data_IF_397689659563
#
_entry.id   IF_397689659563
#
_cell.length_a   1.000
_cell.length_b   1.000
_cell.length_c   1.000
_cell.angle_alpha   90.00
_cell.angle_beta   90.00
_cell.angle_gamma   90.00
#
_symmetry.space_group_name_H-M   'P 1'
#
loop_
_entity.id
_entity.type
_entity.pdbx_description
1 polymer ?
2 polymer ?
3 non-polymer ?
4 non-polymer ?
5 water ?
#
loop_
_entity_poly.entity_id
_entity_poly.type
_entity_poly.pdbx_seq_one_letter_code
_entity_poly.pdbx_strand_id
1 'polyribonucleotide' '(GTP)GCAUUGUGCCUCGCAUUGCACUCCGCGGGGCGAUAAGUCCUGAAAAGGGAUGUC' ?
#
# COMPACT_ATOMS: atom_id res chain seq x y z
N UNK C 2 -24.61 9.86 16.19
CA UNK C 2 -23.65 10.21 15.14
C UNK C 2 -24.26 10.72 13.81
N UNK C 3 -25.17 9.97 13.16
CA UNK C 3 -25.70 10.42 11.86
C UNK C 3 -26.39 11.77 11.97
N UNK C 4 -26.45 12.49 10.84
CA UNK C 4 -26.78 13.91 10.89
C UNK C 4 -27.31 14.34 9.52
N UNK C 5 -28.06 15.45 9.52
CA UNK C 5 -28.65 15.94 8.28
C UNK C 5 -27.59 16.35 7.28
N UNK C 6 -26.40 16.71 7.75
CA UNK C 6 -25.35 17.20 6.85
C UNK C 6 -24.11 16.32 6.97
N UNK C 7 -23.35 16.21 5.87
CA UNK C 7 -22.15 15.39 5.84
C UNK C 7 -20.95 16.30 5.62
N UNK C 8 -19.88 16.05 6.36
CA UNK C 8 -18.64 16.78 6.23
C UNK C 8 -17.71 16.03 5.29
N UNK C 9 -17.10 16.75 4.35
CA UNK C 9 -16.23 16.18 3.34
C UNK C 9 -14.91 16.93 3.37
N UNK C 10 -13.82 16.25 3.72
CA UNK C 10 -12.56 16.93 3.50
C UNK C 10 -11.70 16.14 2.52
N UNK C 11 -10.39 16.43 2.50
CA UNK C 11 -9.49 15.95 1.46
C UNK C 11 -9.89 16.43 0.07
N UNK C 12 -10.68 17.49 -0.05
CA UNK C 12 -10.99 17.98 -1.38
C UNK C 12 -9.80 18.69 -2.00
N UNK C 13 -9.77 18.63 -3.34
CA UNK C 13 -8.74 19.30 -4.13
C UNK C 13 -8.93 20.80 -3.99
N UNK C 14 -7.95 21.45 -3.36
CA UNK C 14 -8.02 22.88 -3.07
C UNK C 14 -7.73 23.79 -4.26
N UNK C 15 -7.23 23.27 -5.38
CA UNK C 15 -6.99 24.13 -6.53
C UNK C 15 -8.25 24.43 -7.31
N UNK C 16 -9.43 24.07 -6.82
CA UNK C 16 -10.64 24.16 -7.63
C UNK C 16 -11.43 25.39 -7.20
N UNK C 17 -11.86 26.17 -8.18
CA UNK C 17 -12.61 27.39 -7.89
C UNK C 17 -13.90 27.04 -7.14
N UNK C 18 -14.33 27.97 -6.30
CA UNK C 18 -15.44 27.69 -5.38
C UNK C 18 -16.76 27.55 -6.14
N UNK C 19 -16.97 28.38 -7.15
CA UNK C 19 -18.14 28.24 -8.02
C UNK C 19 -18.22 26.82 -8.57
N UNK C 20 -17.16 26.38 -9.22
CA UNK C 20 -17.13 25.05 -9.80
C UNK C 20 -17.28 23.97 -8.73
N UNK C 21 -16.66 24.19 -7.56
CA UNK C 21 -16.71 23.20 -6.49
C UNK C 21 -18.14 22.94 -6.04
N UNK C 22 -18.89 24.00 -5.72
CA UNK C 22 -20.29 23.82 -5.36
C UNK C 22 -21.06 23.14 -6.48
N UNK C 23 -20.89 23.59 -7.71
CA UNK C 23 -21.66 23.01 -8.80
C UNK C 23 -21.31 21.54 -8.96
N UNK C 24 -20.02 21.20 -8.86
CA UNK C 24 -19.63 19.80 -8.98
C UNK C 24 -20.11 18.96 -7.80
N UNK C 25 -20.02 19.50 -6.59
CA UNK C 25 -20.52 18.78 -5.43
C UNK C 25 -22.02 18.58 -5.55
N UNK C 26 -22.73 19.61 -6.01
CA UNK C 26 -24.19 19.52 -6.06
C UNK C 26 -24.64 18.49 -7.07
N UNK C 27 -23.98 18.43 -8.23
CA UNK C 27 -24.37 17.45 -9.23
C UNK C 27 -24.29 16.04 -8.65
N UNK C 28 -23.14 15.71 -8.04
CA UNK C 28 -22.91 14.37 -7.54
C UNK C 28 -23.91 14.03 -6.45
N UNK C 29 -24.11 14.95 -5.50
CA UNK C 29 -24.83 14.55 -4.29
C UNK C 29 -26.35 14.71 -4.38
N UNK C 30 -26.88 15.52 -5.30
CA UNK C 30 -28.33 15.58 -5.50
C UNK C 30 -28.94 14.21 -5.80
N UNK C 31 -28.18 13.31 -6.43
CA UNK C 31 -28.65 11.95 -6.71
C UNK C 31 -29.10 11.21 -5.46
N UNK C 32 -28.87 11.80 -4.28
CA UNK C 32 -29.20 11.13 -3.04
C UNK C 32 -30.38 11.75 -2.29
N UNK C 33 -30.84 12.92 -2.70
CA UNK C 33 -31.95 13.56 -2.03
C UNK C 33 -31.94 15.06 -2.29
N UNK C 34 -32.96 15.72 -1.73
CA UNK C 34 -33.01 17.16 -1.85
C UNK C 34 -31.95 17.79 -0.94
N UNK C 35 -31.31 18.83 -1.46
CA UNK C 35 -30.21 19.48 -0.79
C UNK C 35 -30.61 20.92 -0.47
N UNK C 36 -30.45 21.31 0.79
CA UNK C 36 -30.84 22.65 1.22
C UNK C 36 -29.75 23.67 0.93
N UNK C 37 -28.49 23.32 1.18
CA UNK C 37 -27.38 24.19 0.80
C UNK C 37 -26.10 23.36 0.77
N UNK C 38 -25.05 23.98 0.23
CA UNK C 38 -23.70 23.42 0.22
C UNK C 38 -22.76 24.54 0.62
N UNK C 39 -22.20 24.46 1.83
CA UNK C 39 -21.32 25.51 2.33
C UNK C 39 -19.87 25.20 1.96
N UNK C 40 -19.26 26.05 1.15
CA UNK C 40 -17.89 25.85 0.74
C UNK C 40 -17.12 27.15 0.93
N UNK C 41 -16.01 27.05 1.65
CA UNK C 41 -15.18 28.19 1.99
C UNK C 41 -13.76 27.82 1.63
N UNK C 42 -12.98 28.80 1.15
CA UNK C 42 -11.58 28.61 0.82
C UNK C 42 -10.63 29.32 1.78
N UNK C 43 -11.11 29.71 2.98
CA UNK C 43 -10.25 30.24 4.03
C UNK C 43 -9.14 29.23 4.34
N UNK C 44 -8.12 29.63 5.11
CA UNK C 44 -7.16 28.63 5.56
C UNK C 44 -7.87 27.51 6.32
N UNK C 45 -8.69 27.89 7.30
CA UNK C 45 -9.31 26.89 8.14
C UNK C 45 -10.18 25.92 7.34
N UNK C 46 -10.79 26.38 6.24
CA UNK C 46 -11.94 25.72 5.65
C UNK C 46 -11.74 25.25 4.21
N UNK C 47 -10.62 25.55 3.58
CA UNK C 47 -10.36 25.03 2.25
C UNK C 47 -10.20 23.51 2.29
N UNK C 48 -10.38 22.89 1.12
CA UNK C 48 -10.35 21.45 1.01
C UNK C 48 -11.51 20.74 1.67
N UNK C 49 -12.54 21.48 2.11
CA UNK C 49 -13.66 20.89 2.83
C UNK C 49 -14.98 21.43 2.30
N UNK C 50 -16.05 20.74 2.65
CA UNK C 50 -17.38 21.24 2.32
C UNK C 50 -18.41 20.60 3.23
N UNK C 51 -19.47 21.36 3.50
CA UNK C 51 -20.65 20.86 4.19
C UNK C 51 -21.77 20.74 3.17
N UNK C 52 -22.48 19.62 3.20
CA UNK C 52 -23.62 19.42 2.32
C UNK C 52 -24.80 19.09 3.22
N UNK C 53 -25.69 20.06 3.42
CA UNK C 53 -26.92 19.87 4.20
C UNK C 53 -27.93 19.14 3.34
N UNK C 54 -28.37 17.96 3.78
CA UNK C 54 -29.48 17.25 3.17
C UNK C 54 -30.76 17.52 3.94
N UNK C 55 -31.91 17.33 3.29
CA UNK C 55 -33.16 17.65 3.96
C UNK C 55 -33.66 16.49 4.80
N UNK C 56 -33.41 15.25 4.37
CA UNK C 56 -33.73 14.08 5.16
C UNK C 56 -32.42 13.37 5.50
N UNK C 57 -32.30 12.86 6.73
CA UNK C 57 -31.04 12.23 7.07
C UNK C 57 -30.84 10.93 6.30
N UNK C 58 -31.93 10.29 5.83
CA UNK C 58 -31.78 9.12 4.99
C UNK C 58 -30.88 9.41 3.81
N UNK C 59 -31.02 10.60 3.23
CA UNK C 59 -30.21 10.99 2.08
C UNK C 59 -28.74 11.10 2.45
N UNK C 60 -28.46 11.83 3.55
CA UNK C 60 -27.09 11.99 4.01
C UNK C 60 -26.41 10.64 4.22
N UNK C 61 -27.11 9.69 4.81
CA UNK C 61 -26.55 8.37 5.01
C UNK C 61 -26.26 7.67 3.67
N UNK C 62 -27.26 7.62 2.78
CA UNK C 62 -27.05 6.97 1.49
C UNK C 62 -25.90 7.65 0.72
N UNK C 63 -25.75 8.97 0.90
CA UNK C 63 -24.69 9.67 0.18
C UNK C 63 -23.33 9.40 0.84
N UNK C 64 -23.28 9.25 2.15
CA UNK C 64 -22.00 9.04 2.79
C UNK C 64 -21.43 7.67 2.41
N UNK C 65 -22.25 6.61 2.45
CA UNK C 65 -21.72 5.27 2.19
C UNK C 65 -21.49 5.01 0.71
N UNK C 66 -22.37 5.51 -0.16
CA UNK C 66 -22.14 5.29 -1.58
C UNK C 66 -20.88 6.03 -2.04
N UNK C 67 -20.67 7.27 -1.56
CA UNK C 67 -19.62 8.11 -2.09
C UNK C 67 -18.31 8.05 -1.33
N UNK C 68 -18.24 7.37 -0.18
CA UNK C 68 -17.04 7.38 0.65
C UNK C 68 -15.80 6.99 -0.15
N UNK C 69 -14.78 7.86 -0.15
CA UNK C 69 -13.53 7.56 -0.83
C UNK C 69 -13.56 7.58 -2.35
N UNK C 70 -14.65 8.02 -2.96
CA UNK C 70 -14.77 8.00 -4.40
C UNK C 70 -13.96 9.14 -5.03
N UNK C 71 -13.44 8.94 -6.23
CA UNK C 71 -12.59 9.98 -6.84
C UNK C 71 -13.40 11.20 -7.20
N UNK C 72 -12.80 12.35 -6.98
CA UNK C 72 -13.48 13.62 -7.28
C UNK C 72 -12.35 14.61 -7.47
N UNK C 73 -12.17 15.09 -8.71
CA UNK C 73 -11.05 15.96 -9.03
C UNK C 73 -9.72 15.39 -8.55
N UNK C 74 -9.50 14.10 -8.85
CA UNK C 74 -8.23 13.40 -8.64
C UNK C 74 -7.91 13.12 -7.19
N UNK C 75 -8.88 13.22 -6.28
CA UNK C 75 -8.59 12.93 -4.88
C UNK C 75 -9.75 12.18 -4.28
N UNK C 76 -9.49 11.27 -3.34
CA UNK C 76 -10.57 10.50 -2.73
C UNK C 76 -11.31 11.36 -1.71
N UNK C 77 -12.62 11.51 -1.90
CA UNK C 77 -13.43 12.22 -0.92
C UNK C 77 -13.41 11.43 0.38
N UNK C 78 -13.15 12.09 1.49
CA UNK C 78 -13.34 11.47 2.80
C UNK C 78 -14.55 12.14 3.44
N UNK C 79 -15.56 11.33 3.77
CA UNK C 79 -16.85 11.83 4.21
C UNK C 79 -17.17 11.31 5.60
N UNK C 80 -17.49 12.21 6.51
CA UNK C 80 -18.09 11.83 7.77
C UNK C 80 -19.34 12.70 8.01
N UNK C 81 -20.14 12.34 9.00
CA UNK C 81 -21.25 13.23 9.38
C UNK C 81 -20.75 14.43 10.17
N UNK C 82 -21.40 15.56 9.96
CA UNK C 82 -21.05 16.75 10.75
C UNK C 82 -21.20 16.46 12.23
N UNK C 83 -20.29 17.04 13.03
CA UNK C 83 -20.34 16.82 14.47
C UNK C 83 -21.65 17.34 15.08
N UNK C 84 -22.22 18.41 14.51
CA UNK C 84 -23.47 18.97 15.00
C UNK C 84 -24.39 19.34 13.84
N UNK C 85 -25.68 19.49 14.16
CA UNK C 85 -26.64 19.96 13.17
C UNK C 85 -26.23 21.32 12.62
N UNK C 86 -26.61 21.57 11.37
CA UNK C 86 -26.33 22.85 10.74
C UNK C 86 -27.39 23.89 11.13
N UNK C 87 -27.00 25.16 11.11
CA UNK C 87 -27.86 26.20 11.67
C UNK C 87 -29.25 26.19 11.05
N UNK C 88 -29.33 26.13 9.72
CA UNK C 88 -30.62 26.22 9.03
C UNK C 88 -31.40 24.93 9.21
N UNK C 89 -30.80 23.97 9.90
CA UNK C 89 -31.50 22.74 10.29
C UNK C 89 -31.88 22.75 11.77
N UNK C 90 -30.96 23.23 12.63
CA UNK C 90 -31.15 23.28 14.09
C UNK C 90 -32.31 24.20 14.52
N UNK C 91 -33.06 24.75 13.57
CA UNK C 91 -34.31 25.43 13.88
C UNK C 91 -35.37 24.36 14.10
N UNK C 92 -35.46 23.91 15.36
CA UNK C 92 -36.50 22.99 15.83
C UNK C 92 -36.75 23.18 17.34
N UNK D 1 -1.66 -16.22 -3.81
CA UNK D 1 -1.40 -16.39 -2.37
C UNK D 1 -2.63 -16.93 -1.63
N UNK D 2 -2.38 -17.69 -0.55
CA UNK D 2 -3.42 -18.11 0.38
C UNK D 2 -3.84 -16.92 1.25
N UNK D 3 -5.09 -16.91 1.71
CA UNK D 3 -5.59 -15.77 2.52
C UNK D 3 -4.86 -15.60 3.84
N UNK D 4 -5.24 -14.58 4.61
CA UNK D 4 -4.26 -13.85 5.41
C UNK D 4 -4.93 -12.62 6.05
N UNK D 5 -4.44 -12.17 7.19
CA UNK D 5 -5.06 -11.03 7.86
C UNK D 5 -4.75 -9.70 7.20
N UNK D 6 -3.64 -9.60 6.48
CA UNK D 6 -3.11 -8.32 6.03
C UNK D 6 -3.11 -8.31 4.51
N UNK D 7 -3.61 -7.24 3.92
CA UNK D 7 -3.58 -7.11 2.47
C UNK D 7 -2.41 -6.23 2.10
N UNK D 8 -1.85 -6.50 0.93
CA UNK D 8 -0.73 -5.74 0.41
C UNK D 8 -1.23 -4.98 -0.81
N UNK D 9 -0.98 -3.67 -0.80
CA UNK D 9 -1.51 -2.72 -1.76
C UNK D 9 -0.34 -2.04 -2.45
N UNK D 10 -0.39 -1.97 -3.78
CA UNK D 10 0.65 -1.25 -4.51
C UNK D 10 0.03 -0.66 -5.77
N UNK D 11 0.89 -0.11 -6.61
CA UNK D 11 0.47 0.80 -7.66
C UNK D 11 -0.22 2.02 -7.06
N UNK D 12 0.14 2.33 -5.83
CA UNK D 12 -0.25 3.56 -5.20
C UNK D 12 0.41 4.74 -5.91
N UNK D 13 -0.17 5.93 -5.76
CA UNK D 13 0.44 7.15 -6.29
C UNK D 13 1.53 7.61 -5.33
N UNK D 14 2.77 7.65 -5.82
CA UNK D 14 3.95 7.85 -4.99
C UNK D 14 4.18 9.29 -4.59
N UNK D 15 3.39 10.23 -5.06
CA UNK D 15 3.62 11.63 -4.73
C UNK D 15 2.77 12.13 -3.57
N UNK D 16 2.11 11.24 -2.84
CA UNK D 16 1.13 11.65 -1.82
C UNK D 16 1.75 11.53 -0.44
N UNK D 17 1.64 12.58 0.37
CA UNK D 17 2.08 12.50 1.75
C UNK D 17 1.53 11.24 2.40
N UNK D 18 2.43 10.40 2.94
CA UNK D 18 2.02 9.17 3.57
C UNK D 18 0.93 9.39 4.62
N UNK D 19 1.05 10.45 5.42
CA UNK D 19 0.01 10.74 6.42
C UNK D 19 -1.36 10.94 5.76
N UNK D 20 -1.40 11.56 4.58
CA UNK D 20 -2.67 11.75 3.89
C UNK D 20 -3.16 10.45 3.27
N UNK D 21 -2.27 9.69 2.67
CA UNK D 21 -2.75 8.46 2.04
C UNK D 21 -3.20 7.45 3.10
N UNK D 22 -2.59 7.46 4.29
CA UNK D 22 -3.09 6.63 5.37
C UNK D 22 -4.53 6.98 5.70
N UNK D 23 -4.85 8.27 5.81
CA UNK D 23 -6.22 8.66 6.13
C UNK D 23 -7.19 8.19 5.04
N UNK D 24 -6.77 8.28 3.77
CA UNK D 24 -7.65 7.83 2.70
C UNK D 24 -7.79 6.31 2.64
N UNK D 25 -6.74 5.56 3.00
CA UNK D 25 -6.89 4.11 3.09
C UNK D 25 -7.93 3.74 4.13
N UNK D 26 -7.81 4.35 5.30
CA UNK D 26 -8.77 4.10 6.36
C UNK D 26 -10.19 4.42 5.89
N UNK D 27 -10.35 5.56 5.22
CA UNK D 27 -11.70 5.96 4.84
C UNK D 27 -12.35 4.91 3.94
N UNK D 28 -11.58 4.26 3.09
CA UNK D 28 -12.20 3.33 2.16
C UNK D 28 -12.18 1.87 2.64
N UNK D 29 -11.28 1.51 3.56
CA UNK D 29 -11.24 0.13 4.03
C UNK D 29 -11.96 -0.10 5.35
N UNK D 30 -12.42 0.96 6.02
CA UNK D 30 -13.06 0.78 7.33
C UNK D 30 -14.34 -0.03 7.27
N UNK D 31 -15.12 0.06 6.19
CA UNK D 31 -16.43 -0.60 6.18
C UNK D 31 -16.32 -2.11 6.32
N UNK D 32 -15.21 -2.71 5.87
CA UNK D 32 -15.05 -4.16 5.87
C UNK D 32 -14.79 -4.76 7.24
N UNK D 33 -14.67 -3.95 8.28
CA UNK D 33 -14.41 -4.49 9.60
C UNK D 33 -13.26 -3.75 10.24
N UNK D 34 -12.86 -4.23 11.42
CA UNK D 34 -11.83 -3.53 12.18
C UNK D 34 -10.47 -3.61 11.47
N UNK D 35 -9.79 -2.46 11.39
CA UNK D 35 -8.40 -2.38 10.96
C UNK D 35 -7.55 -2.40 12.23
N UNK D 36 -6.51 -3.23 12.26
CA UNK D 36 -5.58 -3.14 13.39
C UNK D 36 -4.51 -2.09 13.15
N UNK D 37 -4.19 -1.79 11.90
CA UNK D 37 -3.06 -0.93 11.56
C UNK D 37 -3.05 -0.69 10.05
N UNK D 38 -2.72 0.53 9.64
CA UNK D 38 -2.38 0.84 8.25
C UNK D 38 -0.92 1.25 8.26
N UNK D 39 -0.08 0.59 7.46
CA UNK D 39 1.31 0.97 7.35
C UNK D 39 1.52 1.71 6.04
N UNK D 40 1.86 2.98 6.14
CA UNK D 40 2.37 3.76 5.02
C UNK D 40 3.69 4.34 5.50
N UNK D 41 4.69 4.30 4.62
CA UNK D 41 6.07 4.45 5.02
C UNK D 41 6.82 5.13 3.90
N UNK D 42 8.12 5.28 4.07
CA UNK D 42 8.91 5.82 2.98
C UNK D 42 8.93 4.89 1.78
N UNK D 43 8.57 3.62 1.96
CA UNK D 43 8.40 2.75 0.80
C UNK D 43 7.14 3.07 0.02
N UNK D 44 6.31 3.99 0.48
CA UNK D 44 5.31 4.55 -0.44
C UNK D 44 5.99 5.37 -1.53
N UNK D 45 7.02 6.13 -1.18
CA UNK D 45 7.78 6.84 -2.20
C UNK D 45 8.58 5.87 -3.05
N UNK D 46 9.16 4.84 -2.42
CA UNK D 46 10.08 3.92 -3.07
C UNK D 46 9.33 3.03 -4.04
N UNK D 47 8.79 1.93 -3.52
CA UNK D 47 7.84 1.14 -4.30
C UNK D 47 6.54 1.93 -4.31
N UNK D 48 5.48 1.37 -4.85
CA UNK D 48 4.25 2.12 -4.68
C UNK D 48 3.30 1.47 -3.69
N UNK D 49 3.74 1.21 -2.46
CA UNK D 49 3.07 0.19 -1.66
C UNK D 49 2.73 0.67 -0.24
N UNK D 50 1.79 -0.06 0.35
CA UNK D 50 1.38 0.15 1.74
C UNK D 50 0.67 -1.11 2.20
N UNK D 51 0.25 -1.12 3.47
CA UNK D 51 -0.39 -2.28 4.07
C UNK D 51 -1.62 -1.87 4.85
N UNK D 52 -2.69 -2.65 4.75
CA UNK D 52 -3.80 -2.60 5.70
C UNK D 52 -3.94 -3.97 6.37
N UNK D 53 -4.10 -3.97 7.70
CA UNK D 53 -4.05 -5.20 8.50
C UNK D 53 -5.37 -5.32 9.26
N UNK D 54 -6.22 -6.26 8.86
CA UNK D 54 -7.53 -6.43 9.48
C UNK D 54 -7.48 -7.39 10.65
N UNK D 55 -8.45 -7.24 11.56
CA UNK D 55 -8.51 -8.15 12.70
C UNK D 55 -8.99 -9.54 12.27
N UNK D 56 -9.88 -9.61 11.27
CA UNK D 56 -10.52 -10.85 10.88
C UNK D 56 -10.22 -11.14 9.41
N UNK D 57 -9.81 -12.37 9.13
CA UNK D 57 -9.44 -12.77 7.78
C UNK D 57 -10.56 -12.51 6.76
N UNK D 58 -11.82 -12.61 7.17
CA UNK D 58 -12.93 -12.35 6.24
C UNK D 58 -12.98 -10.89 5.82
N UNK D 59 -12.66 -9.97 6.75
CA UNK D 59 -12.53 -8.55 6.41
C UNK D 59 -11.57 -8.37 5.25
N UNK D 60 -10.42 -9.04 5.33
CA UNK D 60 -9.40 -8.92 4.30
C UNK D 60 -9.91 -9.40 2.96
N UNK D 61 -10.58 -10.54 2.92
CA UNK D 61 -11.09 -11.04 1.64
C UNK D 61 -12.12 -10.09 1.04
N UNK D 62 -13.13 -9.69 1.84
CA UNK D 62 -14.12 -8.75 1.34
C UNK D 62 -13.45 -7.51 0.77
N UNK D 63 -12.46 -6.96 1.50
CA UNK D 63 -11.75 -5.77 1.02
C UNK D 63 -11.03 -6.06 -0.28
N UNK D 64 -10.27 -7.17 -0.33
CA UNK D 64 -9.55 -7.50 -1.54
C UNK D 64 -10.50 -7.63 -2.71
N UNK D 65 -11.62 -8.31 -2.53
CA UNK D 65 -12.49 -8.54 -3.66
C UNK D 65 -13.28 -7.28 -4.04
N UNK D 66 -13.76 -6.54 -3.03
CA UNK D 66 -14.49 -5.31 -3.28
C UNK D 66 -13.61 -4.23 -3.91
N UNK D 67 -12.38 -4.08 -3.44
CA UNK D 67 -11.65 -2.85 -3.74
C UNK D 67 -10.61 -3.01 -4.84
N UNK D 68 -10.47 -4.20 -5.40
CA UNK D 68 -9.41 -4.42 -6.36
C UNK D 68 -9.60 -3.56 -7.61
N UNK D 69 -8.62 -2.71 -7.92
CA UNK D 69 -8.69 -1.80 -9.03
C UNK D 69 -9.31 -0.46 -8.72
N UNK D 70 -9.65 -0.21 -7.46
CA UNK D 70 -10.26 1.06 -7.07
C UNK D 70 -9.46 2.24 -7.59
N UNK D 71 -10.10 3.29 -8.09
CA UNK D 71 -9.36 4.49 -8.50
C UNK D 71 -8.93 5.26 -7.26
N UNK D 72 -7.65 5.59 -7.19
CA UNK D 72 -7.08 6.16 -5.97
C UNK D 72 -5.98 7.12 -6.39
N UNK D 73 -6.19 8.42 -6.14
CA UNK D 73 -5.22 9.46 -6.48
C UNK D 73 -4.67 9.28 -7.90
N UNK D 74 -5.57 8.95 -8.83
CA UNK D 74 -5.38 8.79 -10.28
C UNK D 74 -4.74 7.47 -10.71
N UNK D 75 -4.58 6.51 -9.82
CA UNK D 75 -4.11 5.20 -10.26
C UNK D 75 -4.96 4.11 -9.64
N UNK D 76 -5.14 2.98 -10.33
CA UNK D 76 -5.92 1.88 -9.76
C UNK D 76 -5.12 1.02 -8.78
N UNK D 77 -5.75 0.73 -7.65
CA UNK D 77 -5.11 -0.11 -6.64
C UNK D 77 -4.91 -1.50 -7.15
N UNK D 78 -3.75 -2.08 -6.85
CA UNK D 78 -3.59 -3.52 -6.90
C UNK D 78 -3.53 -4.01 -5.47
N UNK D 79 -4.28 -5.07 -5.18
CA UNK D 79 -4.43 -5.58 -3.83
C UNK D 79 -4.19 -7.09 -3.86
N UNK D 80 -3.28 -7.56 -3.03
CA UNK D 80 -3.07 -8.97 -2.79
C UNK D 80 -2.98 -9.18 -1.30
N UNK D 81 -3.22 -10.42 -0.87
CA UNK D 81 -2.79 -10.82 0.47
C UNK D 81 -1.29 -10.70 0.57
N UNK D 82 -0.82 -10.22 1.73
CA UNK D 82 0.62 -10.18 1.95
C UNK D 82 1.21 -11.59 1.85
N UNK D 83 2.43 -11.67 1.35
CA UNK D 83 3.15 -12.94 1.40
C UNK D 83 3.25 -13.45 2.84
N UNK D 84 3.35 -12.55 3.82
CA UNK D 84 3.52 -12.91 5.22
C UNK D 84 2.54 -12.10 6.07
N UNK D 85 1.81 -12.78 6.96
CA UNK D 85 1.05 -12.08 7.98
C UNK D 85 1.95 -11.18 8.83
N UNK D 86 1.46 -9.97 9.14
CA UNK D 86 2.24 -9.08 9.97
C UNK D 86 2.27 -9.58 11.41
N UNK D 87 3.35 -9.23 12.13
CA UNK D 87 3.55 -9.77 13.48
C UNK D 87 2.46 -9.40 14.47
N UNK D 88 1.77 -8.28 14.24
CA UNK D 88 0.74 -7.83 15.18
C UNK D 88 -0.19 -8.99 15.57
N UNK D 89 -0.33 -9.98 14.69
CA UNK D 89 -1.18 -11.15 14.93
C UNK D 89 -0.67 -11.98 16.11
N UNK E 2 16.50 -20.06 -13.90
CA UNK E 2 17.11 -21.27 -14.45
C UNK E 2 17.39 -21.18 -15.92
N UNK E 3 18.43 -20.46 -16.32
CA UNK E 3 19.34 -19.61 -15.56
C UNK E 3 18.68 -18.34 -15.07
N UNK E 4 19.46 -17.44 -14.47
CA UNK E 4 18.93 -16.24 -13.82
C UNK E 4 20.11 -15.37 -13.43
N UNK E 5 19.89 -14.06 -13.33
CA UNK E 5 20.96 -13.17 -12.89
C UNK E 5 21.36 -13.45 -11.45
N UNK E 6 20.50 -14.10 -10.69
CA UNK E 6 20.67 -14.23 -9.24
C UNK E 6 20.84 -15.70 -8.89
N UNK E 7 21.85 -16.00 -8.07
CA UNK E 7 21.99 -17.36 -7.57
C UNK E 7 21.55 -17.40 -6.12
N UNK E 8 20.93 -18.51 -5.74
CA UNK E 8 20.46 -18.75 -4.39
C UNK E 8 21.35 -19.79 -3.74
N UNK E 9 22.09 -19.38 -2.71
CA UNK E 9 23.01 -20.24 -2.00
C UNK E 9 22.39 -20.62 -0.67
N UNK E 10 22.45 -21.90 -0.32
CA UNK E 10 22.02 -22.28 1.03
C UNK E 10 23.02 -23.29 1.56
N UNK E 11 22.65 -24.00 2.62
CA UNK E 11 23.59 -24.81 3.40
C UNK E 11 24.75 -23.97 3.90
N UNK E 12 24.53 -22.68 4.10
CA UNK E 12 25.60 -21.85 4.63
C UNK E 12 25.69 -21.98 6.15
N UNK E 13 26.85 -21.60 6.67
CA UNK E 13 27.13 -21.69 8.10
C UNK E 13 26.42 -20.56 8.86
N UNK E 14 25.37 -20.91 9.61
CA UNK E 14 24.55 -19.92 10.28
C UNK E 14 25.24 -19.15 11.39
N UNK E 15 26.45 -19.53 11.82
CA UNK E 15 27.10 -18.80 12.91
C UNK E 15 27.89 -17.58 12.43
N UNK E 16 27.87 -17.29 11.15
CA UNK E 16 28.66 -16.16 10.63
C UNK E 16 27.83 -14.89 10.75
N UNK E 17 28.45 -13.81 11.24
CA UNK E 17 27.76 -12.53 11.36
C UNK E 17 27.35 -12.02 9.99
N UNK E 18 26.14 -11.45 9.91
CA UNK E 18 25.62 -11.01 8.63
C UNK E 18 26.63 -10.18 7.85
N UNK E 19 27.27 -9.21 8.52
CA UNK E 19 28.04 -8.25 7.77
C UNK E 19 29.28 -8.89 7.16
N UNK E 20 29.79 -9.96 7.77
CA UNK E 20 30.99 -10.55 7.21
C UNK E 20 30.67 -11.67 6.25
N UNK E 21 29.51 -12.32 6.42
CA UNK E 21 29.04 -13.25 5.41
C UNK E 21 28.80 -12.54 4.09
N UNK E 22 28.09 -11.41 4.15
CA UNK E 22 27.87 -10.56 2.99
C UNK E 22 29.19 -10.21 2.31
N UNK E 23 30.15 -9.67 3.07
CA UNK E 23 31.41 -9.29 2.43
C UNK E 23 32.20 -10.51 1.97
N UNK E 24 31.98 -11.66 2.61
CA UNK E 24 32.69 -12.86 2.19
C UNK E 24 32.15 -13.37 0.86
N UNK E 25 30.84 -13.55 0.77
CA UNK E 25 30.22 -13.86 -0.51
C UNK E 25 30.66 -12.88 -1.59
N UNK E 26 30.68 -11.58 -1.29
CA UNK E 26 31.03 -10.61 -2.31
C UNK E 26 32.46 -10.82 -2.81
N UNK E 27 33.41 -10.95 -1.88
CA UNK E 27 34.81 -11.09 -2.29
C UNK E 27 35.02 -12.37 -3.10
N UNK E 28 34.25 -13.40 -2.80
CA UNK E 28 34.48 -14.67 -3.48
C UNK E 28 33.78 -14.69 -4.83
N UNK E 29 32.51 -14.27 -4.88
CA UNK E 29 31.78 -14.38 -6.13
C UNK E 29 32.11 -13.25 -7.10
N UNK E 30 32.59 -12.10 -6.60
CA UNK E 30 33.09 -11.01 -7.45
C UNK E 30 34.08 -11.51 -8.49
N UNK E 31 34.78 -12.60 -8.20
CA UNK E 31 35.70 -13.17 -9.16
C UNK E 31 34.99 -13.72 -10.38
N UNK E 32 33.67 -13.90 -10.34
CA UNK E 32 32.97 -14.48 -11.48
C UNK E 32 32.19 -13.44 -12.27
N UNK E 33 32.33 -12.17 -11.93
CA UNK E 33 31.70 -11.10 -12.68
C UNK E 33 31.27 -9.97 -11.76
N UNK E 34 30.97 -8.83 -12.37
CA UNK E 34 30.41 -7.71 -11.63
C UNK E 34 29.17 -8.16 -10.86
N UNK E 35 29.03 -7.66 -9.63
CA UNK E 35 27.91 -7.99 -8.75
C UNK E 35 27.12 -6.72 -8.40
N UNK E 36 25.80 -6.83 -8.36
CA UNK E 36 24.93 -5.71 -8.02
C UNK E 36 24.49 -5.71 -6.56
N UNK E 37 24.17 -6.87 -5.99
CA UNK E 37 23.89 -6.90 -4.56
C UNK E 37 24.03 -8.33 -4.04
N UNK E 38 24.35 -8.43 -2.74
CA UNK E 38 24.15 -9.62 -1.95
C UNK E 38 23.00 -9.32 -0.99
N UNK E 39 22.04 -10.24 -0.90
CA UNK E 39 20.97 -10.12 0.10
C UNK E 39 21.07 -11.27 1.09
N UNK E 40 21.23 -10.92 2.36
CA UNK E 40 21.49 -11.86 3.44
C UNK E 40 20.64 -11.45 4.63
N UNK E 41 19.91 -12.40 5.21
CA UNK E 41 19.19 -12.19 6.45
C UNK E 41 19.48 -13.34 7.40
N UNK E 42 19.63 -13.03 8.68
CA UNK E 42 19.75 -14.13 9.64
C UNK E 42 18.43 -14.49 10.29
N UNK E 43 17.30 -14.12 9.69
CA UNK E 43 16.00 -14.48 10.23
C UNK E 43 15.87 -16.00 10.28
N UNK E 44 14.79 -16.48 10.89
CA UNK E 44 14.62 -17.93 10.94
C UNK E 44 14.27 -18.49 9.56
N UNK E 45 13.50 -17.75 8.77
CA UNK E 45 13.19 -18.18 7.42
C UNK E 45 14.42 -18.11 6.53
N UNK E 46 15.23 -17.04 6.66
CA UNK E 46 16.30 -16.75 5.70
C UNK E 46 17.71 -17.01 6.21
N UNK E 47 17.91 -17.51 7.42
CA UNK E 47 19.27 -17.83 7.82
C UNK E 47 19.78 -19.03 7.04
N UNK E 48 21.10 -19.14 6.93
CA UNK E 48 21.73 -20.21 6.19
C UNK E 48 21.78 -20.02 4.70
N UNK E 49 21.19 -18.94 4.16
CA UNK E 49 20.98 -18.78 2.74
C UNK E 49 21.47 -17.40 2.30
N UNK E 50 21.44 -17.15 1.00
CA UNK E 50 21.88 -15.87 0.45
C UNK E 50 21.49 -15.78 -1.03
N UNK E 51 21.29 -14.56 -1.48
CA UNK E 51 21.09 -14.23 -2.88
C UNK E 51 22.23 -13.32 -3.30
N UNK E 52 23.01 -13.74 -4.28
CA UNK E 52 23.97 -12.85 -4.91
C UNK E 52 23.56 -12.60 -6.36
N UNK E 53 23.51 -11.33 -6.71
CA UNK E 53 22.86 -10.84 -7.92
C UNK E 53 23.93 -10.36 -8.86
N UNK E 54 24.15 -11.10 -9.94
CA UNK E 54 25.18 -10.74 -10.90
C UNK E 54 24.60 -9.80 -11.95
N UNK E 55 25.47 -8.97 -12.53
CA UNK E 55 25.01 -8.10 -13.61
C UNK E 55 24.65 -8.90 -14.86
N UNK E 56 25.40 -9.97 -15.17
CA UNK E 56 25.17 -10.74 -16.39
C UNK E 56 25.06 -12.22 -16.06
N UNK E 57 24.15 -12.90 -16.78
CA UNK E 57 23.82 -14.29 -16.51
C UNK E 57 24.99 -15.22 -16.82
N UNK E 58 25.86 -14.84 -17.75
CA UNK E 58 27.08 -15.63 -17.94
C UNK E 58 27.82 -15.77 -16.62
N UNK E 59 28.06 -14.63 -15.94
CA UNK E 59 28.67 -14.62 -14.61
C UNK E 59 28.01 -15.63 -13.69
N UNK E 60 26.69 -15.51 -13.49
CA UNK E 60 25.98 -16.41 -12.59
C UNK E 60 26.22 -17.87 -12.92
N UNK E 61 25.98 -18.28 -14.18
CA UNK E 61 26.08 -19.72 -14.44
C UNK E 61 27.52 -20.21 -14.26
N UNK E 62 28.51 -19.38 -14.55
CA UNK E 62 29.89 -19.80 -14.28
C UNK E 62 30.13 -19.92 -12.78
N UNK E 63 29.57 -19.01 -11.99
CA UNK E 63 29.70 -19.10 -10.54
C UNK E 63 28.98 -20.34 -10.00
N UNK E 64 27.79 -20.64 -10.52
CA UNK E 64 27.06 -21.81 -10.05
C UNK E 64 27.81 -23.11 -10.36
N UNK E 65 28.37 -23.25 -11.56
CA UNK E 65 29.10 -24.47 -11.91
C UNK E 65 30.42 -24.59 -11.13
N UNK E 66 31.16 -23.47 -10.99
CA UNK E 66 32.52 -23.49 -10.42
C UNK E 66 32.52 -23.67 -8.91
N UNK E 67 31.61 -22.99 -8.20
CA UNK E 67 31.59 -22.93 -6.74
C UNK E 67 30.67 -23.96 -6.10
N UNK E 68 30.01 -24.81 -6.87
CA UNK E 68 29.10 -25.79 -6.29
C UNK E 68 29.81 -26.66 -5.27
N UNK E 69 29.27 -26.72 -4.06
CA UNK E 69 29.85 -27.59 -3.05
C UNK E 69 31.14 -27.08 -2.47
N UNK E 70 31.56 -25.88 -2.81
CA UNK E 70 32.84 -25.43 -2.29
C UNK E 70 32.80 -25.33 -0.77
N UNK E 71 33.88 -25.69 -0.08
CA UNK E 71 33.89 -25.62 1.37
C UNK E 71 34.03 -24.20 1.88
N UNK E 72 32.99 -23.74 2.56
CA UNK E 72 32.86 -22.36 2.97
C UNK E 72 32.52 -22.35 4.45
N UNK E 73 33.42 -21.81 5.27
CA UNK E 73 33.20 -21.79 6.72
C UNK E 73 32.82 -23.18 7.21
N UNK E 74 33.53 -24.19 6.71
CA UNK E 74 33.41 -25.57 7.12
C UNK E 74 32.11 -26.24 6.65
N UNK E 75 31.39 -25.65 5.70
CA UNK E 75 30.24 -26.29 5.08
C UNK E 75 30.34 -26.17 3.57
N UNK E 76 29.89 -27.17 2.82
CA UNK E 76 29.92 -27.09 1.35
C UNK E 76 28.73 -26.28 0.83
N UNK E 77 29.02 -25.26 0.02
CA UNK E 77 27.95 -24.42 -0.51
C UNK E 77 27.01 -25.23 -1.40
N UNK E 78 25.72 -24.98 -1.28
CA UNK E 78 24.74 -25.49 -2.22
C UNK E 78 24.18 -24.30 -2.99
N UNK E 79 24.34 -24.32 -4.32
CA UNK E 79 24.03 -23.20 -5.20
C UNK E 79 23.02 -23.64 -6.26
N UNK E 80 21.89 -22.92 -6.33
CA UNK E 80 20.90 -23.07 -7.38
C UNK E 80 20.71 -21.72 -8.07
N UNK E 81 20.01 -21.74 -9.20
CA UNK E 81 19.51 -20.50 -9.77
C UNK E 81 18.31 -20.03 -8.96
N UNK E 82 18.22 -18.72 -8.75
CA UNK E 82 17.05 -18.18 -8.06
C UNK E 82 15.80 -18.52 -8.86
N UNK E 83 14.77 -18.98 -8.15
CA UNK E 83 13.49 -19.31 -8.77
C UNK E 83 12.91 -18.11 -9.53
N UNK E 84 13.29 -16.89 -9.17
CA UNK E 84 12.66 -15.72 -9.75
C UNK E 84 13.60 -14.53 -9.77
N UNK E 85 13.27 -13.57 -10.63
CA UNK E 85 14.16 -12.41 -10.82
C UNK E 85 14.12 -11.53 -9.58
N UNK E 86 15.30 -11.12 -9.13
CA UNK E 86 15.38 -10.17 -8.04
C UNK E 86 14.81 -8.81 -8.48
N UNK E 87 14.21 -8.10 -7.53
CA UNK E 87 13.51 -6.85 -7.87
C UNK E 87 14.42 -5.86 -8.60
N UNK E 88 15.70 -5.79 -8.25
CA UNK E 88 16.52 -4.78 -8.92
C UNK E 88 16.84 -5.16 -10.36
N UNK E 89 16.79 -6.44 -10.74
CA UNK E 89 16.94 -6.77 -12.16
C UNK E 89 15.60 -6.93 -12.86
N UNK E 90 14.50 -6.83 -12.14
CA UNK E 90 13.20 -6.79 -12.80
C UNK E 90 12.76 -5.36 -13.08
N UNK E 91 13.57 -4.36 -12.72
CA UNK E 91 13.29 -2.96 -13.05
C UNK E 91 14.08 -2.50 -14.26
N UNK E 92 14.48 -3.43 -15.14
CA UNK E 92 15.32 -3.11 -16.29
C UNK E 92 15.41 -4.27 -17.29
X LIG F 1 17.18 -12.81 21.84
X LIG G 1 21.07 0.48 19.29
X LIG G 1 18.56 -0.01 18.49
X LIG G 1 19.52 0.46 17.60
X LIG G 1 16.86 -0.73 19.57
X LIG G 1 13.04 -3.19 19.28
X LIG G 1 13.47 -4.28 20.11
X LIG G 1 12.30 -5.32 20.08
X LIG G 1 12.53 -6.54 20.40
X LIG G 1 13.79 -3.88 21.57
X LIG G 1 13.49 -2.39 21.98
X LIG G 1 12.59 -1.99 24.19
X LIG G 1 14.52 -0.75 23.46
X LIG G 1 16.04 -0.92 23.45
X LIG G 1 16.41 -1.59 22.39
X LIG G 1 16.77 0.46 23.33
X LIG G 1 17.07 0.94 24.59
X LIG G 1 18.04 0.09 22.66
X LIG G 1 18.97 -0.27 23.78
X LIG G 1 17.83 -1.00 21.90
X LIG G 1 11.13 -4.91 19.72
X LIG G 1 12.91 -1.59 25.62
X LIG G 1 13.85 -2.09 23.39
X LIG G 1 20.74 0.69 18.02
X LIG G 1 12.76 -0.44 25.97
X LIG G 1 20.19 0.04 20.18
X LIG G 1 18.93 -0.22 19.81
X LIG G 1 19.18 0.72 16.17
X LIG G 1 17.28 -0.33 18.38
X LIG G 1 17.86 -0.67 20.46
X LIG H 1 -14.87 43.67 -7.79
X LIG H 1 -14.68 44.15 -5.17
X LIG H 1 -15.76 43.41 -5.66
X LIG H 1 -13.22 45.21 -4.02
X LIG H 1 -10.46 44.76 -0.08
X LIG H 1 -9.36 44.84 -0.98
X LIG H 1 -8.27 43.85 -0.46
X LIG H 1 -7.06 44.25 -0.37
X LIG H 1 -8.80 46.28 -1.10
X LIG H 1 -8.56 46.84 -2.55
X LIG H 1 -7.93 49.21 -2.40
X LIG H 1 -9.51 48.65 -4.09
X LIG H 1 -10.15 47.62 -5.03
X LIG H 1 -10.75 46.58 -4.51
X LIG H 1 -11.37 48.25 -5.78
X LIG H 1 -11.11 46.87 -7.81
X LIG H 1 -11.88 47.04 -6.54
X LIG H 1 -10.97 49.30 -6.61
X LIG H 1 -11.61 46.00 -5.74
X LIG H 1 -8.59 42.66 -0.10
X LIG H 1 -7.93 49.62 -0.93
X LIG H 1 -9.04 48.25 -2.71
X LIG H 1 -15.81 43.19 -6.97
X LIG H 1 -7.32 48.94 -0.14
X LIG H 1 -13.86 44.36 -7.35
X LIG H 1 -13.71 44.63 -6.03
X LIG H 1 -16.79 42.87 -4.73
X LIG H 1 -14.33 44.52 -3.94
X LIG H 1 -12.83 45.30 -5.29
#
# INVERSE_FOLDING_TARGET
TRPNHTIYINNLNEKIKKDELKKSLHAIFSRFGQILDILVKRSLKMRGQAFVIFKEVSSATNALRSMQGFPFYDKPMRIQYAKTDSDIIAKMA
TRPNHTIYINNLNEKIKKDELKKSLHAIFSRFGQILDILVKRSLKMRGQAFVIFKEVSSATNALRSMQGFPFYDKPMRIQYAKTDSDIIAKMA
TRPNHTIYINNLNEKIKKDELKKSLHAIFSRFGQILDILVKRSLKMRGQAFVIFKEVSSATNALRSMQGFPFYDKPMRIQYAKTDSDIIAKMA
MG MG
E7X C2 C5 C6 C8 N CA C O CB CG CE C5' C4' O4' C3' O3' C2' O2' C1' OXT C01 N01 N1 O01 N3 C4 N6 N7 N9
E7X C2 C5 C6 C8 N CA C O CB CG CE C5' C4' O4' C3' O3' C2' O2' C1' OXT C01 N01 N1 O01 N3 C4 N6 N7 N9
#
